data_IF_552045077289
#
_entry.id   IF_552045077289
#
_cell.length_a   1.000
_cell.length_b   1.000
_cell.length_c   1.000
_cell.angle_alpha   90.00
_cell.angle_beta   90.00
_cell.angle_gamma   90.00
#
_symmetry.space_group_name_H-M   'P 1'
#
loop_
_entity.id
_entity.type
_entity.pdbx_description
1 polymer ?
#
# COMPACT_ATOMS: atom_id res chain seq x y z
N UNK A 1 0.26 7.99 -3.64
CA UNK A 1 0.40 8.88 -4.39
C UNK A 1 -0.92 9.19 -5.20
N UNK A 2 -1.37 10.55 -6.11
CA UNK A 2 -2.77 10.80 -6.51
C UNK A 2 -2.55 11.65 -7.30
N UNK A 3 -1.75 12.41 -7.90
CA UNK A 3 -1.03 13.13 -8.60
C UNK A 3 0.55 13.05 -9.30
N UNK A 4 0.44 12.96 -10.30
CA UNK A 4 2.16 13.08 -11.34
C UNK A 4 2.96 13.98 -10.17
N UNK A 5 3.92 13.25 -10.26
CA UNK A 5 5.07 14.12 -9.34
C UNK A 5 6.10 14.56 -10.24
N UNK A 6 6.56 15.96 -10.18
CA UNK A 6 7.44 16.51 -10.86
C UNK A 6 8.99 16.02 -10.82
N UNK A 7 9.99 15.31 -11.67
CA UNK A 7 11.25 14.99 -11.66
C UNK A 7 12.04 16.14 -11.41
N UNK A 8 11.81 16.87 -10.13
CA UNK A 8 12.55 17.58 -9.15
C UNK A 8 13.54 16.82 -8.19
N UNK A 9 14.83 16.93 -7.92
CA UNK A 9 15.11 16.60 -6.83
C UNK A 9 15.42 17.11 -5.93
N UNK A 10 15.03 16.71 -4.90
CA UNK A 10 14.62 17.23 -3.61
C UNK A 10 13.58 18.33 -3.03
N UNK A 11 12.61 18.47 -4.33
CA UNK A 11 11.03 18.97 -3.80
C UNK A 11 10.36 18.34 -3.20
N UNK A 12 9.85 19.12 -2.60
CA UNK A 12 8.55 18.51 -1.46
C UNK A 12 7.23 18.86 -2.84
N UNK A 13 6.26 17.45 -2.47
CA UNK A 13 5.84 17.52 -3.42
C UNK A 13 3.83 16.96 -2.33
N UNK A 14 3.75 18.07 -1.88
CA UNK A 14 2.33 17.87 -0.95
C UNK A 14 1.40 17.34 -1.83
N UNK A 15 0.79 15.96 -1.39
CA UNK A 15 -0.60 15.57 -2.03
C UNK A 15 -1.42 15.52 -1.02
N UNK A 16 -2.85 15.12 -1.09
CA UNK A 16 -3.79 14.22 -0.11
C UNK A 16 -2.99 13.06 0.75
N UNK A 17 -2.37 12.25 0.29
CA UNK A 17 -1.95 10.86 0.72
C UNK A 17 -1.27 11.34 1.78
N UNK A 18 0.13 12.20 1.52
CA UNK A 18 1.19 12.88 2.42
C UNK A 18 1.85 13.56 1.57
N UNK A 19 3.26 13.85 1.69
CA UNK A 19 4.17 14.87 1.13
C UNK A 19 5.21 13.90 0.51
N UNK A 20 5.61 13.73 -0.85
CA UNK A 20 6.15 13.01 -1.37
C UNK A 20 7.48 14.12 -1.50
N UNK A 21 8.33 12.98 -2.02
CA UNK A 21 10.21 13.39 -2.36
C UNK A 21 10.59 12.61 -3.14
N UNK A 22 10.59 13.41 -4.66
CA UNK A 22 11.66 12.74 -5.60
C UNK A 22 13.55 13.27 -5.06
N UNK A 23 14.32 12.27 -4.87
CA UNK A 23 15.74 12.65 -4.59
C UNK A 23 16.41 11.95 -5.77
N UNK A 24 17.03 12.53 -6.33
CA UNK A 24 18.38 11.86 -7.31
C UNK A 24 20.03 11.75 -6.38
N UNK A 25 20.67 10.56 -6.85
CA UNK A 25 21.68 10.51 -6.59
C UNK A 25 22.66 9.83 -7.25
N UNK A 26 23.65 10.25 -8.07
CA UNK A 26 24.52 9.24 -9.05
C UNK A 26 23.47 8.17 -10.13
N UNK A 27 22.49 8.90 -11.20
CA UNK A 27 21.87 8.43 -11.91
C UNK A 27 20.66 7.87 -11.14
N UNK A 28 20.25 7.74 -10.28
CA UNK A 28 19.62 6.59 -9.35
C UNK A 28 18.23 7.85 -8.81
N UNK A 29 16.76 7.46 -9.15
CA UNK A 29 16.32 8.37 -8.13
C UNK A 29 15.49 7.22 -7.22
N UNK A 30 15.16 8.03 -6.37
CA UNK A 30 14.91 7.83 -5.07
C UNK A 30 13.01 8.32 -4.45
N UNK A 31 11.97 7.76 -4.50
CA UNK A 31 10.91 8.13 -4.35
C UNK A 31 11.06 7.81 -2.50
N UNK A 32 10.36 8.71 -1.70
CA UNK A 32 10.67 8.88 -0.43
C UNK A 32 8.80 9.51 0.24
N UNK A 33 8.04 9.16 0.86
CA UNK A 33 7.14 9.86 1.64
C UNK A 33 7.16 9.97 3.32
N UNK A 34 6.91 11.43 3.46
CA UNK A 34 6.35 11.98 5.07
C UNK A 34 5.46 11.78 4.95
N UNK A 35 4.49 10.60 6.18
CA UNK A 35 3.58 10.47 6.70
C UNK A 35 2.69 11.65 7.58
N UNK A 36 1.72 11.37 7.45
CA UNK A 36 1.39 12.37 9.05
C UNK A 36 1.04 11.15 10.34
N UNK A 37 0.97 11.69 11.24
CA UNK A 37 0.51 11.05 12.48
C UNK A 37 -0.68 10.17 12.21
N UNK A 38 -0.90 9.37 12.86
CA UNK A 38 -2.06 7.98 12.11
C UNK A 38 -2.85 7.31 13.84
N UNK A 39 -3.95 8.17 13.58
CA UNK A 39 -5.04 7.95 15.15
C UNK A 39 -5.49 6.45 14.61
N UNK A 40 -5.26 5.08 15.72
CA UNK A 40 -5.90 4.33 15.23
C UNK A 40 -7.01 4.05 16.80
N UNK A 41 -8.12 3.88 16.53
CA UNK A 41 -9.48 4.04 17.35
C UNK A 41 -9.27 2.46 18.18
N UNK A 42 -9.45 1.20 17.48
CA UNK A 42 -9.21 0.15 17.86
C UNK A 42 -7.45 -0.57 19.02
N UNK A 43 -7.25 -0.53 19.71
CA UNK A 43 -6.09 -0.47 20.33
C UNK A 43 -5.65 -2.06 20.43
N UNK A 44 -6.58 -2.76 19.96
CA UNK A 44 -5.91 -4.12 19.35
C UNK A 44 -4.91 -4.36 18.32
N UNK A 45 -4.88 -3.21 17.03
CA UNK A 45 -4.08 -2.97 16.12
C UNK A 45 -2.98 -2.15 16.13
N UNK A 46 -3.03 -1.44 17.38
CA UNK A 46 -1.51 -0.35 17.96
C UNK A 46 -0.23 -0.84 17.41
N UNK A 47 -0.12 -2.32 17.28
CA UNK A 47 1.06 -2.88 17.14
C UNK A 47 1.09 -3.69 16.01
N UNK A 48 -0.05 -3.49 14.99
CA UNK A 48 -0.02 -4.49 13.80
C UNK A 48 1.04 -4.27 12.69
N UNK A 49 1.63 -5.55 12.60
CA UNK A 49 2.63 -5.70 11.34
C UNK A 49 2.24 -4.86 10.20
N UNK A 50 0.72 -4.48 10.03
CA UNK A 50 0.89 -3.65 8.52
C UNK A 50 0.63 -2.44 8.78
N UNK A 51 1.07 -1.93 10.38
CA UNK A 51 1.38 0.04 10.42
C UNK A 51 2.96 0.30 9.69
N UNK A 52 2.71 1.53 9.54
CA UNK A 52 4.42 2.10 8.97
C UNK A 52 5.08 1.98 10.51
N UNK A 53 5.91 2.14 10.49
CA UNK A 53 6.70 1.92 11.74
C UNK A 53 7.75 3.33 11.73
N UNK A 54 7.81 4.28 10.65
CA UNK A 54 8.70 5.28 10.32
C UNK A 54 7.64 6.54 9.65
N UNK A 55 8.00 7.79 10.04
CA UNK A 55 7.01 9.14 9.34
C UNK A 55 7.59 9.30 8.14
N UNK A 56 8.63 9.07 7.82
CA UNK A 56 9.79 8.86 6.72
C UNK A 56 9.69 7.52 6.37
N UNK A 57 9.38 7.34 5.11
CA UNK A 57 9.29 5.74 4.65
C UNK A 57 10.21 6.06 3.30
N UNK A 58 11.14 5.54 2.89
CA UNK A 58 11.37 5.00 1.44
C UNK A 58 10.24 3.97 1.07
N UNK A 59 9.76 4.40 -0.87
CA UNK A 59 9.04 3.62 -1.03
C UNK A 59 9.71 2.67 -2.03
N UNK A 60 10.56 3.02 -2.98
CA UNK A 60 11.26 2.25 -3.99
C UNK A 60 12.17 3.32 -4.59
N UNK A 61 12.99 2.76 -5.56
CA UNK A 61 13.51 3.82 -6.68
C UNK A 61 14.27 3.45 -7.71
N UNK A 62 14.36 3.94 -9.03
CA UNK A 62 14.35 3.97 -10.18
C UNK A 62 15.29 4.38 -11.08
N UNK A 63 15.64 4.23 -12.41
CA UNK A 63 16.36 4.70 -13.14
C UNK A 63 15.70 5.73 -14.45
N UNK A 64 16.24 6.76 -15.19
CA UNK A 64 15.35 6.88 -16.57
C UNK A 64 15.58 6.33 -17.40
N UNK A 65 16.28 5.04 -17.23
CA UNK A 65 16.37 3.63 -18.47
C UNK A 65 14.85 3.30 -18.92
N UNK A 66 14.98 4.10 -20.05
CA UNK A 66 13.34 3.66 -20.67
C UNK A 66 13.62 1.72 -20.55
N UNK A 67 12.62 1.36 -20.26
CA UNK A 67 12.36 -0.17 -20.53
C UNK A 67 11.02 -0.98 -21.02
N UNK A 68 10.76 -2.25 -21.78
CA UNK A 68 9.52 -2.29 -22.64
C UNK A 68 9.14 -3.56 -21.57
N UNK A 69 7.96 -4.08 -22.44
CA UNK A 69 7.54 -5.34 -21.05
C UNK A 69 8.13 -6.63 -20.95
N UNK A 70 8.90 -6.76 -21.76
CA UNK A 70 9.73 -7.69 -22.46
C UNK A 70 10.68 -7.94 -20.70
N UNK A 71 11.24 -6.35 -20.19
CA UNK A 71 12.30 -5.86 -19.65
C UNK A 71 11.86 -7.15 -17.67
N UNK A 72 10.70 -7.29 -17.59
CA UNK A 72 9.99 -7.58 -16.88
C UNK A 72 9.28 -8.84 -16.46
N UNK A 73 9.88 -9.69 -18.25
CA UNK A 73 8.76 -10.84 -17.82
C UNK A 73 9.21 -11.50 -17.18
N UNK A 74 11.03 -12.08 -16.94
CA UNK A 74 11.05 -12.65 -15.69
C UNK A 74 10.42 -12.53 -14.05
N UNK A 75 10.64 -10.81 -14.10
CA UNK A 75 9.93 -10.95 -12.60
C UNK A 75 8.58 -11.15 -12.56
N UNK A 76 8.22 -10.90 -13.09
CA UNK A 76 6.10 -11.03 -13.85
C UNK A 76 6.30 -12.52 -13.14
N UNK A 77 7.15 -14.04 -13.70
CA UNK A 77 7.17 -15.24 -13.32
C UNK A 77 7.64 -15.11 -11.87
N UNK A 78 9.22 -14.67 -11.40
CA UNK A 78 9.30 -14.90 -10.27
C UNK A 78 8.26 -14.66 -9.23
N UNK A 79 7.61 -13.17 -9.26
CA UNK A 79 7.02 -13.00 -8.38
C UNK A 79 5.68 -13.64 -7.98
N UNK A 80 4.85 -14.27 -8.77
CA UNK A 80 3.95 -15.55 -8.65
C UNK A 80 4.50 -16.72 -8.39
N UNK A 81 5.87 -17.43 -8.47
CA UNK A 81 5.90 -18.24 -8.30
C UNK A 81 6.95 -19.08 -7.06
N UNK A 82 7.70 -17.72 -6.89
CA UNK A 82 8.96 -17.78 -5.74
C UNK A 82 8.26 -17.77 -4.52
N UNK A 83 8.57 -18.55 -3.35
CA UNK A 83 7.90 -18.91 -2.43
C UNK A 83 8.66 -17.89 -1.41
N UNK A 84 9.70 -17.05 -1.85
CA UNK A 84 10.16 -15.44 -1.05
C UNK A 84 9.33 -14.14 -1.51
N UNK A 85 8.39 -14.43 -2.26
CA UNK A 85 7.55 -13.12 -3.12
C UNK A 85 6.89 -12.93 -2.37
N UNK A 86 6.44 -11.74 -1.66
CA UNK A 86 5.49 -11.54 -0.47
C UNK A 86 3.79 -11.47 -1.11
N UNK A 87 4.14 -11.54 -3.15
CA UNK A 87 2.66 -11.74 -3.69
C UNK A 87 2.39 -13.40 -3.69
N UNK A 88 2.92 -14.49 -2.99
CA UNK A 88 2.71 -15.55 -3.01
C UNK A 88 2.11 -15.67 -1.04
N UNK A 89 2.79 -15.04 -0.68
CA UNK A 89 2.74 -15.37 0.97
C UNK A 89 1.26 -13.98 1.45
N UNK A 90 1.22 -13.55 0.65
CA UNK A 90 -0.03 -12.55 0.86
C UNK A 90 -0.77 -12.15 0.17
N UNK A 91 -2.15 -11.96 0.28
CA UNK A 91 -3.02 -12.05 -0.56
C UNK A 91 -3.67 -10.28 -0.16
N UNK A 92 -3.89 -10.04 -0.99
CA UNK A 92 -4.44 -7.95 -0.76
C UNK A 92 -4.90 -7.72 -1.88
N UNK A 93 -5.68 -6.72 -1.46
CA UNK A 93 -6.14 -5.61 -2.57
C UNK A 93 -6.79 -4.16 -2.15
N UNK A 94 -6.20 -3.11 -2.46
CA UNK A 94 -6.62 -2.21 -2.04
C UNK A 94 -7.07 -0.95 -3.52
N UNK A 95 -7.97 -0.15 -2.87
CA UNK A 95 -8.73 0.94 -3.72
C UNK A 95 -8.79 2.77 -2.84
N UNK A 96 -8.30 3.37 -3.87
CA UNK A 96 -7.85 4.66 -3.33
C UNK A 96 -9.25 5.34 -3.23
N UNK A 97 -10.21 6.33 -2.36
CA UNK A 97 -11.51 6.54 -2.36
C UNK A 97 -11.10 8.15 -2.62
N UNK A 98 -12.43 9.07 -2.65
CA UNK A 98 -11.81 10.48 -2.83
C UNK A 98 -11.18 11.29 -1.00
N UNK A 99 -11.27 10.44 0.10
CA UNK A 99 -10.99 10.82 1.12
C UNK A 99 -9.87 10.05 1.85
N UNK A 100 -9.52 8.78 1.31
CA UNK A 100 -8.61 7.86 1.94
C UNK A 100 -8.31 6.46 0.77
N UNK A 101 -8.35 5.57 1.89
CA UNK A 101 -8.47 4.34 0.89
C UNK A 101 -8.67 3.11 1.94
N UNK A 102 -9.30 2.12 1.05
CA UNK A 102 -9.51 0.80 1.46
C UNK A 102 -8.72 0.15 1.60
N UNK A 103 -7.69 -1.08 2.48
CA UNK A 103 -6.93 -2.27 2.10
C UNK A 103 -7.07 -3.69 2.82
N UNK A 104 -7.23 -4.26 1.75
CA UNK A 104 -7.29 -5.89 2.36
C UNK A 104 -6.35 -6.75 2.52
N UNK A 105 -5.78 -6.85 3.57
CA UNK A 105 -4.76 -7.86 3.56
C UNK A 105 -5.23 -9.46 4.69
N UNK A 106 -5.46 -10.17 3.69
CA UNK A 106 -5.60 -11.74 4.06
C UNK A 106 -7.07 -11.35 4.60
N UNK A 107 -7.11 -11.48 5.98
CA UNK A 107 -8.34 -11.33 6.51
C UNK A 107 -8.70 -9.80 7.03
N UNK A 108 -7.57 -9.26 7.34
CA UNK A 108 -7.68 -7.77 7.82
C UNK A 108 -8.34 -6.37 6.96
N UNK A 109 -9.39 -6.33 6.93
CA UNK A 109 -10.14 -5.03 6.53
C UNK A 109 -9.10 -3.73 6.86
N UNK A 110 -8.88 -2.80 6.15
CA UNK A 110 -8.37 -1.42 6.47
C UNK A 110 -9.01 -0.50 5.80
N UNK A 111 -9.67 0.74 6.45
CA UNK A 111 -10.05 2.16 5.75
C UNK A 111 -8.96 3.39 6.72
N UNK A 112 -8.31 4.15 5.64
CA UNK A 112 -7.56 4.89 6.43
C UNK A 112 -8.12 6.31 5.26
N UNK A 113 -8.63 7.13 6.48
CA UNK A 113 -8.84 8.41 6.13
C UNK A 113 -8.09 9.45 6.19
N UNK A 114 -7.36 10.37 5.08
CA UNK A 114 -6.47 10.75 5.03
C UNK A 114 -6.71 12.12 5.63
N UNK A 115 -6.16 12.62 6.43
CA UNK A 115 -6.19 14.15 7.35
C UNK A 115 -7.67 14.68 8.23
N UNK A 116 -7.99 13.10 8.72
CA UNK A 116 -9.79 12.80 9.12
C UNK A 116 -9.31 14.53 10.56
N UNK A 117 -8.00 14.73 11.12
CA UNK A 117 -8.24 15.98 12.02
C UNK A 117 -7.04 16.10 12.36
N UNK A 118 -6.33 17.74 12.44
CA UNK A 118 -5.74 18.14 12.92
C UNK A 118 -4.46 17.06 12.35
N UNK A 119 -4.23 17.49 11.12
CA UNK A 119 -3.04 16.37 10.10
C UNK A 119 -2.19 15.36 10.87
N UNK A 120 -3.64 14.48 11.22
CA UNK A 120 -4.00 13.14 11.36
C UNK A 120 -4.25 12.35 10.47
N UNK A 121 -4.11 10.88 10.13
CA UNK A 121 -5.25 9.92 9.47
C UNK A 121 -5.52 8.91 9.92
N UNK A 122 -7.07 9.14 10.32
CA UNK A 122 -8.08 8.10 10.78
C UNK A 122 -7.39 6.96 10.16
N UNK A 123 -7.22 5.78 11.15
CA UNK A 123 -6.81 4.29 10.50
C UNK A 123 -8.09 3.37 10.66
N UNK A 124 -9.01 2.80 10.46
CA UNK A 124 -9.72 1.78 10.93
C UNK A 124 -9.79 0.50 10.77
N UNK A 125 -9.80 -0.86 11.34
CA UNK A 125 -9.26 -1.86 11.27
C UNK A 125 -10.44 -3.11 11.51
N UNK A 126 -10.73 -3.90 10.72
CA UNK A 126 -11.73 -4.88 11.07
C UNK A 126 -11.05 -6.10 10.83
N UNK A 127 -11.34 -6.95 11.49
CA UNK A 127 -10.97 -8.71 11.06
C UNK A 127 -12.17 -9.14 10.03
N UNK A 128 -12.11 -9.84 9.31
CA UNK A 128 -13.27 -10.65 8.62
C UNK A 128 -13.45 -12.25 8.47
N UNK A 129 -14.27 -12.59 8.44
CA UNK A 129 -14.46 -14.33 8.51
C UNK A 129 -14.13 -14.08 6.99
N UNK A 130 -14.26 -15.96 6.79
CA UNK A 130 -14.19 -15.91 5.15
C UNK A 130 -15.24 -15.70 4.09
N UNK A 131 -16.29 -15.48 4.66
CA UNK A 131 -17.71 -14.76 4.21
C UNK A 131 -17.56 -13.59 3.87
N UNK A 132 -17.22 -12.97 5.23
CA UNK A 132 -17.17 -11.31 4.85
C UNK A 132 -16.12 -10.69 3.69
N UNK A 133 -15.12 -11.70 3.63
CA UNK A 133 -13.90 -11.37 2.72
C UNK A 133 -14.53 -11.30 1.60
N UNK A 134 -15.56 -12.04 0.86
CA UNK A 134 -16.08 -12.30 -0.62
C UNK A 134 -17.36 -11.36 -0.84
N UNK A 135 -17.88 -10.63 0.62
CA UNK A 135 -18.54 -9.29 0.45
C UNK A 135 -17.71 -7.99 0.05
N UNK A 136 -17.08 -8.28 0.72
CA UNK A 136 -16.17 -7.19 1.11
C UNK A 136 -15.17 -6.46 -0.55
N UNK A 137 -15.28 -7.58 -1.38
CA UNK A 137 -14.48 -7.93 -2.15
C UNK A 137 -15.56 -7.27 -3.05
N UNK A 138 -16.94 -8.01 -2.98
CA UNK A 138 -17.98 -7.40 -4.11
C UNK A 138 -18.13 -5.91 -3.52
N UNK A 139 -18.38 -5.80 -2.68
CA UNK A 139 -19.65 -4.29 -2.22
C UNK A 139 -18.58 -3.15 -2.21
N UNK A 140 -16.85 -3.43 -1.62
CA UNK A 140 -15.88 -2.11 -1.50
C UNK A 140 -15.28 -1.89 -2.43
N UNK A 141 -14.48 -3.33 -2.98
CA UNK A 141 -13.74 -3.22 -3.83
C UNK A 141 -13.76 -3.60 -5.32
N UNK A 142 -15.38 -4.12 -5.49
CA UNK A 142 -16.17 -4.22 -6.94
C UNK A 142 -15.37 -5.42 -7.53
N UNK A 143 -14.84 -6.37 -6.92
CA UNK A 143 -13.88 -7.16 -7.19
C UNK A 143 -14.95 -8.56 -7.18
N UNK A 144 -15.00 -9.31 -8.01
CA UNK A 144 -15.87 -10.96 -8.30
C UNK A 144 -14.93 -11.85 -9.07
N UNK A 145 -14.59 -12.91 -7.74
CA UNK A 145 -13.39 -13.63 -8.50
C UNK A 145 -13.92 -14.77 -8.74
N UNK A 146 -13.60 -15.88 -9.67
CA UNK A 146 -13.66 -16.38 -10.69
C UNK A 146 -14.40 -18.02 -9.68
N UNK A 147 -12.83 -17.85 -8.46
CA UNK A 147 -12.91 -18.99 -7.96
C UNK A 147 -13.03 -19.08 -6.37
N UNK A 148 -13.39 -19.94 -5.59
CA UNK A 148 -12.84 -19.16 -4.30
C UNK A 148 -11.37 -18.95 -3.86
N UNK A 149 -11.38 -17.66 -3.07
CA UNK A 149 -10.43 -17.39 -2.28
C UNK A 149 -9.82 -18.04 -0.68
N UNK A 150 -8.57 -18.43 -0.95
CA UNK A 150 -7.91 -18.56 0.46
C UNK A 150 -7.02 -17.59 0.62
N UNK A 151 -7.57 -16.97 1.63
CA UNK A 151 -7.31 -15.15 2.04
C UNK A 151 -5.83 -15.86 2.87
N UNK A 152 -4.18 -15.33 2.69
CA UNK A 152 -3.42 -15.19 3.32
C UNK A 152 -2.53 -13.84 3.96
N UNK A 153 -2.08 -13.89 4.95
CA UNK A 153 -2.23 -12.26 6.13
C UNK A 153 -0.26 -12.01 5.61
N UNK A 154 0.10 -12.77 4.80
CA UNK A 154 1.58 -12.56 5.20
C UNK A 154 2.46 -12.64 5.63
N UNK A 155 3.93 -11.98 5.98
CA UNK A 155 5.21 -12.24 6.57
C UNK A 155 5.15 -11.27 7.26
N UNK A 156 4.26 -10.24 7.33
CA UNK A 156 4.64 -8.99 7.72
C UNK A 156 5.72 -8.13 6.90
N UNK A 157 5.73 -7.91 5.35
CA UNK A 157 7.12 -7.39 4.82
C UNK A 157 5.91 -6.27 4.53
N UNK A 158 4.28 -6.34 4.37
CA UNK A 158 3.78 -5.48 3.06
C UNK A 158 3.39 -4.29 4.41
N UNK A 159 3.06 -3.12 4.37
CA UNK A 159 2.32 -2.22 5.26
C UNK A 159 1.31 -1.14 3.99
N UNK A 160 0.33 -0.51 5.21
CA UNK A 160 -0.99 0.19 4.36
C UNK A 160 -0.73 1.32 4.68
#
# INVERSE_FOLDING_TARGET
MWQPLELISGKDQPQVPSIFRLTEERGIWYLDQIRREQYIPNKEFLNSHLLPKKKHQKIYFFTLEPRTVEDFESMNTYLQTSPTSSFITTSLCSLQTPEGVYCLVGFILTYRKFNYKDNTDLVEFKTLTEEEVEEVLKNIFKISLGRKLVPKPGDGSLTI
#
